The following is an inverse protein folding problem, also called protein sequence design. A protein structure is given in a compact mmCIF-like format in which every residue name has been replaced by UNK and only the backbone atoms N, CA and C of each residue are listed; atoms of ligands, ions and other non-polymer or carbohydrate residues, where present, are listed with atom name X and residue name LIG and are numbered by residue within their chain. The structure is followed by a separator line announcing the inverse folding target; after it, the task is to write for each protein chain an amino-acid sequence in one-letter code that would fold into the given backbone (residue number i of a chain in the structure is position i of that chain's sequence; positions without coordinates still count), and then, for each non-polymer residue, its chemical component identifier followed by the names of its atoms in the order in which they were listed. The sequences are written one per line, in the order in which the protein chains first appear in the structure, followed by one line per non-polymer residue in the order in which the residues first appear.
data_IF_431163866860
#
_entry.id   IF_431163866860
#
_cell.length_a   1.000
_cell.length_b   1.000
_cell.length_c   1.000
_cell.angle_alpha   90.00
_cell.angle_beta   90.00
_cell.angle_gamma   90.00
#
_symmetry.space_group_name_H-M   'P 1'
#
loop_
_entity.id
_entity.type
_entity.pdbx_description
1 polymer ?
#
# COMPACT_ATOMS: atom_id res chain seq x y z
N UNK A 1 -18.27 12.32 3.67
CA UNK A 1 -16.97 12.26 3.98
C UNK A 1 -15.77 11.78 3.06
N UNK A 2 -14.50 12.64 3.12
CA UNK A 2 -13.36 12.04 1.91
C UNK A 2 -12.32 11.83 2.77
N UNK A 3 -11.85 10.90 2.03
CA UNK A 3 -10.75 9.87 2.39
C UNK A 3 -9.94 9.56 1.21
N UNK A 4 -8.67 9.19 1.63
CA UNK A 4 -8.01 8.30 0.18
C UNK A 4 -7.39 7.05 1.19
N UNK A 5 -7.68 5.82 0.22
CA UNK A 5 -6.93 4.87 0.81
C UNK A 5 -5.41 4.82 -0.45
N UNK A 6 -4.36 4.09 0.57
CA UNK A 6 -3.19 3.91 -0.11
C UNK A 6 -2.81 2.74 0.14
N UNK A 7 -2.24 1.89 -0.68
CA UNK A 7 -1.63 0.51 -1.09
C UNK A 7 -0.07 0.91 -1.02
N UNK A 8 0.89 0.19 -0.70
CA UNK A 8 2.38 -0.18 -1.26
C UNK A 8 2.41 -1.13 -1.86
N UNK A 9 3.71 -1.04 -2.89
CA UNK A 9 4.15 -2.37 -3.43
C UNK A 9 5.91 -1.73 -3.41
N UNK A 10 6.38 -2.79 -2.42
CA UNK A 10 8.54 -1.95 -1.82
C UNK A 10 9.05 -3.08 -2.40
N UNK A 11 9.99 -2.77 -2.75
CA UNK A 11 10.99 -3.52 -2.95
C UNK A 11 12.73 -3.14 -2.27
N UNK A 12 13.88 -4.01 -2.20
CA UNK A 12 14.89 -3.66 -1.47
C UNK A 12 15.44 -3.18 -2.31
N UNK A 13 16.14 -1.59 -1.62
CA UNK A 13 16.76 -0.74 -1.88
C UNK A 13 18.34 -0.82 -2.28
N UNK A 14 18.08 -1.12 -3.61
CA UNK A 14 19.47 -1.81 -4.36
C UNK A 14 20.55 -0.74 -4.56
N UNK A 15 19.87 0.19 -5.09
CA UNK A 15 20.81 1.48 -5.76
C UNK A 15 21.40 1.50 -4.31
N UNK A 16 20.59 2.38 -3.08
CA UNK A 16 21.65 3.33 -1.81
C UNK A 16 22.23 1.90 -1.29
N UNK A 17 21.91 0.61 -1.53
CA UNK A 17 22.77 -0.49 -1.12
C UNK A 17 24.12 -0.95 -1.47
N UNK A 18 24.22 -0.59 -2.71
CA UNK A 18 25.33 -0.49 -3.97
C UNK A 18 26.17 0.56 -2.68
N UNK A 19 25.56 2.18 -2.85
CA UNK A 19 26.46 2.97 -2.29
C UNK A 19 27.06 2.63 -1.47
N UNK A 20 26.18 2.60 -0.31
CA UNK A 20 26.75 2.58 1.10
C UNK A 20 27.76 0.93 1.27
N UNK A 21 27.48 -0.09 0.50
CA UNK A 21 28.29 -0.75 0.73
C UNK A 21 29.65 -1.37 -0.23
N UNK A 22 29.67 -0.50 -1.01
CA UNK A 22 30.65 -0.68 -2.35
C UNK A 22 30.74 -2.11 -3.35
N UNK A 23 28.92 -2.26 -3.66
CA UNK A 23 28.74 -3.15 -4.06
C UNK A 23 28.21 -3.29 -5.50
N UNK A 24 29.33 -2.20 -6.38
CA UNK A 24 28.87 -1.65 -7.69
C UNK A 24 28.79 -2.73 -8.65
N UNK A 25 29.86 -3.42 -8.69
CA UNK A 25 29.67 -4.61 -9.44
C UNK A 25 28.43 -5.76 -9.52
N UNK A 26 28.06 -5.41 -8.37
CA UNK A 26 26.77 -6.72 -8.29
C UNK A 26 25.13 -6.38 -8.85
N UNK A 27 24.64 -7.42 -9.74
CA UNK A 27 22.95 -6.85 -10.30
C UNK A 27 22.29 -6.99 -8.70
N UNK A 28 20.91 -6.66 -9.51
CA UNK A 28 20.08 -6.33 -8.19
C UNK A 28 19.82 -7.64 -7.22
N UNK A 29 19.50 -8.79 -7.74
CA UNK A 29 19.42 -10.08 -6.88
C UNK A 29 20.57 -10.29 -6.28
N UNK A 30 21.93 -10.02 -6.46
CA UNK A 30 22.99 -10.25 -5.90
C UNK A 30 23.01 -8.98 -4.67
N UNK A 31 23.12 -7.98 -4.65
CA UNK A 31 22.76 -6.73 -3.73
C UNK A 31 21.42 -7.16 -2.65
N UNK A 32 20.14 -7.60 -3.66
CA UNK A 32 19.04 -8.40 -2.74
C UNK A 32 19.48 -9.36 -1.85
N UNK A 33 20.01 -10.21 -2.04
CA UNK A 33 20.75 -11.08 -1.15
C UNK A 33 21.47 -10.69 -0.32
N UNK A 34 22.47 -10.09 -0.23
CA UNK A 34 23.44 -9.53 0.43
C UNK A 34 22.69 -8.32 1.55
N UNK A 35 21.13 -7.81 1.70
CA UNK A 35 20.29 -7.27 2.12
C UNK A 35 19.95 -8.01 2.87
N UNK A 36 19.62 -9.79 2.22
CA UNK A 36 18.54 -10.42 3.50
C UNK A 36 19.23 -11.06 4.12
N UNK A 37 20.72 -11.49 3.83
CA UNK A 37 21.75 -12.03 4.62
C UNK A 37 21.93 -10.96 5.85
N UNK A 38 22.21 -10.05 5.78
CA UNK A 38 22.79 -9.05 6.69
C UNK A 38 21.38 -8.70 7.65
N UNK A 39 20.19 -8.49 7.33
CA UNK A 39 19.09 -8.80 8.09
C UNK A 39 19.14 -9.93 9.02
N UNK A 40 19.28 -10.93 8.49
CA UNK A 40 19.22 -12.51 8.59
C UNK A 40 20.54 -12.41 9.67
N UNK A 41 21.93 -11.83 9.83
CA UNK A 41 22.48 -11.66 10.89
C UNK A 41 22.17 -10.83 11.97
N UNK A 42 21.83 -9.82 11.66
CA UNK A 42 20.80 -8.59 12.73
C UNK A 42 19.98 -9.28 13.31
N UNK A 43 18.81 -10.01 13.07
CA UNK A 43 17.75 -10.51 13.86
C UNK A 43 17.58 -11.89 14.09
N UNK A 44 18.69 -12.97 14.09
CA UNK A 44 19.17 -14.41 14.09
C UNK A 44 18.30 -15.28 13.34
N UNK A 45 16.98 -14.75 12.67
CA UNK A 45 16.10 -15.89 11.99
C UNK A 45 15.40 -14.96 10.91
N UNK A 46 14.98 -13.77 11.03
CA UNK A 46 14.20 -13.15 9.88
C UNK A 46 15.29 -12.36 8.29
N UNK A 47 14.58 -12.78 7.72
CA UNK A 47 15.11 -11.61 6.07
C UNK A 47 14.14 -10.82 6.18
N UNK A 48 13.42 -10.17 6.98
CA UNK A 48 12.42 -8.95 6.43
C UNK A 48 13.19 -7.87 6.47
N UNK A 49 13.06 -7.31 5.68
CA UNK A 49 13.94 -5.98 5.12
C UNK A 49 13.17 -4.94 6.59
N UNK A 50 13.51 -4.30 6.83
CA UNK A 50 12.96 -2.71 7.75
C UNK A 50 12.52 -1.77 6.37
N UNK A 51 11.92 -0.99 6.54
CA UNK A 51 11.48 -0.01 5.79
C UNK A 51 12.55 1.25 5.16
N UNK A 52 13.59 1.36 5.97
CA UNK A 52 14.85 2.54 5.69
C UNK A 52 15.77 1.09 4.52
N UNK A 53 15.57 -0.14 4.53
CA UNK A 53 15.93 -0.59 3.41
C UNK A 53 15.13 -0.85 2.24
N UNK A 54 14.06 -0.48 2.06
CA UNK A 54 12.92 -0.62 1.03
C UNK A 54 13.40 0.75 0.10
N UNK A 55 12.71 0.55 -1.16
CA UNK A 55 12.44 1.44 -1.64
C UNK A 55 10.52 1.54 -2.40
N UNK A 56 9.67 2.04 -2.77
CA UNK A 56 8.85 2.08 -3.22
C UNK A 56 8.36 2.14 -4.75
N UNK A 57 8.11 0.95 -5.09
CA UNK A 57 7.92 0.32 -6.75
C UNK A 57 6.68 0.39 -6.54
N UNK A 58 5.42 0.90 -6.30
CA UNK A 58 4.34 0.98 -7.04
C UNK A 58 3.58 1.62 -5.85
N UNK A 59 2.10 2.60 -6.65
CA UNK A 59 1.72 3.29 -5.02
C UNK A 59 0.38 2.99 -5.56
N UNK A 60 -0.65 2.33 -5.12
CA UNK A 60 -2.60 3.00 -5.50
C UNK A 60 -3.07 3.25 -4.57
N UNK A 61 -3.56 4.38 -4.91
CA UNK A 61 -4.77 5.68 -4.31
C UNK A 61 -6.22 4.77 -4.55
N UNK A 62 -6.91 5.01 -3.94
CA UNK A 62 -8.15 4.90 -4.07
C UNK A 62 -9.25 6.02 -3.04
N UNK A 63 -9.14 7.17 -4.01
CA UNK A 63 -9.79 8.70 -3.54
C UNK A 63 -11.33 8.04 -3.43
N UNK A 64 -12.02 8.50 -2.19
CA UNK A 64 -13.46 8.21 -1.68
C UNK A 64 -14.34 9.59 -1.89
N UNK A 65 -15.04 9.71 -2.31
CA UNK A 65 -16.07 11.30 -2.13
C UNK A 65 -17.61 10.72 -2.29
N UNK A 66 -18.30 11.32 -1.83
CA UNK A 66 -19.20 11.36 -1.87
C UNK A 66 -20.42 10.23 -3.06
N UNK A 67 -19.94 11.18 -4.18
CA UNK A 67 -20.31 10.55 -5.36
C UNK A 67 -19.58 10.30 -6.35
N UNK A 68 -17.83 9.94 -5.84
CA UNK A 68 -17.01 9.38 -6.96
C UNK A 68 -16.39 8.39 -5.78
N UNK A 69 -15.48 7.27 -6.67
CA UNK A 69 -14.55 6.98 -6.36
C UNK A 69 -13.77 6.42 -7.39
N UNK A 70 -12.62 7.25 -7.02
CA UNK A 70 -11.46 6.99 -8.34
C UNK A 70 -9.81 6.30 -7.60
N UNK A 71 -9.53 5.45 -9.03
CA UNK A 71 -8.72 4.56 -8.39
C UNK A 71 -7.44 5.39 -9.64
N UNK A 72 -6.52 5.55 -8.75
CA UNK A 72 -4.83 5.87 -9.35
C UNK A 72 -4.20 4.92 -9.37
N UNK A 73 -2.85 4.09 -10.09
CA UNK A 73 -2.09 3.24 -9.37
C UNK A 73 -0.95 3.74 -10.45
N UNK A 74 0.46 4.44 -9.78
CA UNK A 74 1.46 4.96 -10.25
C UNK A 74 2.76 3.82 -9.85
N UNK A 75 3.48 3.43 -10.50
CA UNK A 75 4.01 2.79 -10.80
C UNK A 75 5.32 2.72 -11.71
N UNK A 76 6.28 2.03 -11.73
CA UNK A 76 7.81 1.99 -11.97
C UNK A 76 7.85 2.31 -13.58
N UNK A 77 6.27 1.42 -13.85
CA UNK A 77 6.46 1.23 -15.89
C UNK A 77 5.98 2.51 -16.47
N UNK A 78 6.07 4.16 -16.07
CA UNK A 78 6.51 4.78 -16.23
C UNK A 78 6.30 6.28 -15.74
N UNK A 79 6.87 6.02 -13.89
CA UNK A 79 7.13 6.67 -13.17
C UNK A 79 8.22 6.75 -12.07
N UNK A 80 8.72 7.89 -11.42
CA UNK A 80 9.54 7.54 -10.46
C UNK A 80 9.33 7.49 -9.69
N UNK A 81 10.20 6.99 -7.89
CA UNK A 81 9.76 7.42 -7.19
C UNK A 81 9.23 7.87 -6.30
N UNK A 82 9.81 9.38 -6.84
CA UNK A 82 9.26 11.00 -6.37
C UNK A 82 8.02 11.20 -6.81
N UNK A 83 7.67 10.45 -8.62
CA UNK A 83 5.84 10.96 -8.39
C UNK A 83 5.49 10.13 -7.46
N UNK A 84 5.10 9.07 -7.10
CA UNK A 84 4.87 8.41 -6.56
C UNK A 84 4.43 8.94 -5.00
N UNK A 85 5.49 9.52 -4.54
CA UNK A 85 5.80 10.06 -2.95
C UNK A 85 4.70 11.56 -3.42
N UNK A 86 4.96 12.17 -4.34
CA UNK A 86 4.06 13.60 -4.70
C UNK A 86 3.01 13.18 -4.71
N UNK A 87 2.33 12.07 -5.43
CA UNK A 87 0.91 11.67 -5.39
C UNK A 87 0.57 11.42 -4.04
N UNK A 88 1.33 10.93 -3.42
CA UNK A 88 0.98 10.44 -2.35
C UNK A 88 0.71 11.71 -0.67
N UNK A 89 1.47 12.83 -0.81
CA UNK A 89 1.31 14.03 -0.19
C UNK A 89 0.21 14.89 -0.67
N UNK A 90 0.41 14.90 -1.99
CA UNK A 90 -1.05 15.64 -2.77
C UNK A 90 -2.34 15.09 -2.21
N UNK A 91 -2.30 13.68 -2.15
CA UNK A 91 -3.87 13.72 -1.70
C UNK A 91 -4.37 13.37 -0.38
N UNK A 92 -2.81 13.51 0.76
CA UNK A 92 -3.28 13.53 2.19
C UNK A 92 -3.41 15.00 1.82
N UNK A 93 -2.94 15.71 1.23
CA UNK A 93 -3.93 17.25 1.15
C UNK A 93 -5.29 17.80 0.95
N UNK A 94 -5.46 17.04 -0.32
CA UNK A 94 -6.43 16.80 -0.83
C UNK A 94 -7.74 16.54 0.01
N UNK A 95 -7.27 15.14 0.89
CA UNK A 95 -8.64 14.25 0.94
C UNK A 95 -8.28 14.91 2.19
N UNK A 96 -7.62 14.88 3.04
CA UNK A 96 -7.40 14.94 4.75
C UNK A 96 -7.25 14.32 5.44
N UNK A 97 -7.41 13.09 4.61
CA UNK A 97 -7.55 11.34 5.83
C UNK A 97 -6.55 9.94 4.87
N UNK A 98 -5.80 9.75 4.86
CA UNK A 98 -5.32 8.46 4.66
C UNK A 98 -5.28 7.35 5.48
N UNK A 99 -5.76 7.01 4.42
CA UNK A 99 -6.08 5.12 4.91
C UNK A 99 -5.34 4.06 4.85
N UNK A 100 -4.88 3.46 5.49
CA UNK A 100 -3.86 2.24 5.14
C UNK A 100 -3.90 0.63 5.72
N UNK A 101 -3.09 -0.11 5.59
CA UNK A 101 -3.21 -1.12 6.15
C UNK A 101 -2.15 -1.15 7.23
N UNK A 102 -1.76 -1.88 8.05
CA UNK A 102 -0.54 -1.71 9.34
C UNK A 102 0.42 -1.08 8.30
N UNK A 103 0.23 0.33 8.26
CA UNK A 103 1.24 1.29 8.13
C UNK A 103 1.52 1.99 8.83
N UNK A 104 1.48 2.11 9.99
CA UNK A 104 2.40 2.72 10.94
C UNK A 104 3.62 2.36 11.19
N UNK A 105 3.91 1.00 11.02
CA UNK A 105 5.24 0.59 11.51
C UNK A 105 5.99 0.45 9.94
N UNK A 106 5.44 0.69 8.92
CA UNK A 106 6.29 0.05 7.85
C UNK A 106 5.72 1.13 6.44
N UNK A 107 4.82 1.37 6.24
CA UNK A 107 4.68 1.95 5.57
C UNK A 107 4.63 3.32 5.35
N UNK A 108 4.35 4.31 6.27
CA UNK A 108 4.05 5.78 6.78
C UNK A 108 6.16 5.81 6.87
N UNK A 109 6.63 5.35 8.01
CA UNK A 109 8.02 5.13 8.09
C UNK A 109 8.85 5.53 6.46
N UNK A 110 8.48 4.34 5.77
CA UNK A 110 9.12 3.99 4.25
C UNK A 110 8.51 5.41 3.25
N UNK A 111 7.58 5.70 3.11
CA UNK A 111 6.75 7.31 2.67
C UNK A 111 7.82 8.09 3.37
N UNK A 112 7.88 8.67 4.73
CA UNK A 112 8.62 9.22 5.27
C UNK A 112 10.15 9.61 4.87
N UNK A 113 10.92 8.44 5.08
CA UNK A 113 12.23 8.36 5.26
C UNK A 113 12.72 8.03 3.16
N UNK A 114 11.82 7.92 2.73
CA UNK A 114 12.05 7.99 0.98
C UNK A 114 11.91 9.95 0.80
N UNK A 115 10.91 10.07 1.22
CA UNK A 115 11.08 11.84 1.05
C UNK A 115 11.97 12.21 1.58
N UNK A 116 12.84 11.94 2.16
CA UNK A 116 13.96 12.58 2.81
C UNK A 116 15.06 12.37 1.14
N UNK A 117 15.19 11.08 1.29
CA UNK A 117 16.01 10.42 0.17
C UNK A 117 15.92 11.41 -0.79
N UNK A 118 14.84 11.63 -1.02
CA UNK A 118 14.48 12.24 -2.47
C UNK A 118 14.38 13.79 -2.29
N UNK A 119 15.10 14.27 -1.20
CA UNK A 119 14.68 15.64 -0.74
C UNK A 119 13.22 16.48 -0.99
N UNK A 120 12.18 15.68 -0.66
CA UNK A 120 11.03 16.19 -1.26
C UNK A 120 10.47 17.34 -0.12
N UNK A 121 9.70 18.60 -0.39
CA UNK A 121 9.54 19.57 0.29
C UNK A 121 7.78 19.64 0.38
N UNK A 122 7.33 19.00 1.48
CA UNK A 122 5.85 19.24 1.52
C UNK A 122 5.28 19.96 2.88
N UNK A 123 5.65 20.91 3.41
CA UNK A 123 5.67 21.84 4.64
C UNK A 123 4.22 21.66 5.42
N UNK A 124 3.53 21.47 4.12
CA UNK A 124 1.83 21.43 4.75
C UNK A 124 1.55 20.55 5.13
N UNK A 125 1.81 19.39 4.89
CA UNK A 125 2.10 17.65 4.85
C UNK A 125 2.45 17.63 6.52
N UNK A 126 3.81 18.10 6.85
CA UNK A 126 4.27 18.19 7.70
C UNK A 126 3.71 18.93 9.35
N UNK A 127 3.46 20.12 8.84
CA UNK A 127 2.56 20.54 9.85
C UNK A 127 1.12 20.12 9.92
N UNK A 128 0.26 19.38 9.41
CA UNK A 128 -1.02 19.15 9.62
C UNK A 128 -0.59 17.64 10.36
N UNK A 129 0.78 17.14 10.11
CA UNK A 129 0.92 15.70 10.98
C UNK A 129 0.46 15.77 12.24
N UNK A 130 1.01 17.14 12.50
CA UNK A 130 1.71 17.51 13.74
C UNK A 130 0.08 18.29 14.86
N UNK A 131 -0.41 18.86 13.59
CA UNK A 131 -1.82 19.49 14.21
C UNK A 131 -3.37 18.31 14.65
N UNK A 132 -2.64 17.14 13.51
CA UNK A 132 -3.93 16.25 13.06
C UNK A 132 -2.89 14.86 13.54
N UNK A 133 -3.86 14.13 14.83
CA UNK A 133 -3.83 12.42 15.24
C UNK A 133 -4.41 11.40 13.58
N UNK A 134 -5.28 12.14 13.37
CA UNK A 134 -6.24 11.59 12.04
C UNK A 134 -5.89 11.44 10.47
N UNK A 135 -4.95 12.13 10.77
CA UNK A 135 -4.07 12.09 9.16
C UNK A 135 -3.79 10.75 8.16
N UNK A 136 -2.97 9.57 9.03
CA UNK A 136 -3.00 8.68 8.85
C UNK A 136 -3.92 7.68 9.82
N UNK A 137 -4.48 6.65 9.05
CA UNK A 137 -5.43 6.12 9.97
C UNK A 137 -5.04 4.96 9.19
N UNK A 138 -4.69 4.05 10.37
CA UNK A 138 -4.08 2.19 10.42
C UNK A 138 -5.40 1.64 10.81
N UNK A 139 -5.95 0.51 9.67
CA UNK A 139 -7.33 -0.36 10.10
C UNK A 139 -6.37 -1.09 11.28
N UNK A 140 -5.25 -1.96 10.98
CA UNK A 140 -4.79 -2.81 11.53
C UNK A 140 -4.80 -1.91 13.36
N UNK A 141 -4.09 -1.19 13.77
CA UNK A 141 -3.96 -0.92 14.92
C UNK A 141 -5.32 0.05 14.80
N UNK A 142 -6.29 -0.05 14.43
CA UNK A 142 -7.63 0.12 14.94
C UNK A 142 -7.90 -1.01 15.45
N UNK A 143 -8.00 -2.25 15.16
CA UNK A 143 -8.72 -3.56 15.28
C UNK A 143 -8.07 -3.99 16.17
N UNK A 144 -6.50 -3.74 16.69
CA UNK A 144 -5.87 -5.31 17.04
C UNK A 144 -4.97 -3.99 18.09
N UNK A 145 -4.87 -2.82 17.81
CA UNK A 145 -4.24 -1.98 18.53
C UNK A 145 -2.71 -2.55 18.59
N UNK A 146 -2.02 -1.64 19.42
CA UNK A 146 -0.18 -1.93 19.30
C UNK A 146 0.36 -3.41 19.22
N UNK A 147 -0.87 -3.80 19.63
CA UNK A 147 -0.71 -5.70 19.66
C UNK A 147 0.70 -6.06 19.02
N UNK A 148 1.28 -7.48 19.49
CA UNK A 148 2.31 -7.78 18.67
C UNK A 148 1.81 -8.78 18.20
N UNK A 149 0.28 -9.89 18.06
CA UNK A 149 -0.17 -10.60 16.67
C UNK A 149 -1.11 -10.09 16.17
N UNK A 150 -0.96 -9.96 14.91
CA UNK A 150 -0.93 -8.86 13.68
C UNK A 150 -1.58 -9.81 12.66
N UNK A 151 -2.84 -9.99 12.45
CA UNK A 151 -3.01 -10.94 11.02
C UNK A 151 -3.01 -10.09 10.27
N UNK A 152 -2.36 -10.77 8.90
CA UNK A 152 -2.20 -10.00 7.32
C UNK A 152 -3.73 -9.94 6.86
N UNK A 153 -3.10 -8.87 5.41
CA UNK A 153 -4.41 -8.10 5.38
C UNK A 153 -5.32 -9.18 4.55
N UNK A 154 -4.96 -10.30 3.52
CA UNK A 154 -5.46 -11.76 3.00
C UNK A 154 -6.30 -11.73 4.29
N UNK A 155 -5.63 -12.50 4.88
CA UNK A 155 -6.58 -13.45 5.93
C UNK A 155 -7.89 -12.61 6.65
N UNK A 156 -7.83 -11.20 7.35
CA UNK A 156 -8.58 -10.38 7.32
C UNK A 156 -9.66 -10.15 6.81
N UNK A 157 -9.30 -9.63 5.27
CA UNK A 157 -10.00 -9.47 4.05
C UNK A 157 -11.22 -10.88 3.41
N UNK A 158 -10.36 -11.93 4.15
CA UNK A 158 -11.51 -13.04 3.80
C UNK A 158 -12.09 -13.43 5.04
N UNK A 159 -11.85 -13.51 5.57
CA UNK A 159 -12.68 -13.73 6.93
C UNK A 159 -13.83 -13.02 6.89
N UNK A 160 -13.91 -11.62 6.61
CA UNK A 160 -14.84 -10.40 6.48
C UNK A 160 -15.71 -10.46 5.44
N UNK A 161 -15.15 -11.52 4.13
CA UNK A 161 -16.35 -12.03 3.65
C UNK A 161 -15.56 -11.45 1.72
N UNK A 162 -14.47 -10.42 2.17
CA UNK A 162 -13.91 -9.55 0.93
C UNK A 162 -12.45 -10.57 0.02
N UNK A 163 -12.49 -10.30 -1.19
CA UNK A 163 -11.85 -11.15 -1.74
C UNK A 163 -9.84 -11.28 -0.99
N UNK A 164 -9.68 -10.93 -0.50
CA UNK A 164 -7.86 -10.58 -0.11
C UNK A 164 -7.22 -10.90 -1.19
N UNK A 165 -6.13 -10.91 -1.01
CA UNK A 165 -4.81 -11.21 -2.12
C UNK A 165 -5.07 -11.87 -3.22
N UNK A 166 -6.05 -12.66 -3.39
CA UNK A 166 -5.89 -13.42 -4.65
C UNK A 166 -4.53 -14.09 -5.11
N UNK A 167 -4.19 -14.84 -3.82
CA UNK A 167 -3.10 -15.68 -3.50
C UNK A 167 -1.60 -14.92 -4.22
N UNK A 168 -2.02 -13.59 -4.10
CA UNK A 168 -0.46 -13.18 -4.42
C UNK A 168 -0.10 -12.76 -3.07
N UNK A 169 1.56 -12.74 -3.29
CA UNK A 169 2.53 -12.79 -1.90
C UNK A 169 4.01 -11.68 -2.45
N UNK A 170 4.11 -11.06 -1.21
CA UNK A 170 5.28 -10.42 -1.45
C UNK A 170 6.41 -10.89 -2.11
N UNK A 171 6.61 -11.80 -2.08
CA UNK A 171 7.41 -12.62 -3.06
C UNK A 171 7.70 -13.13 -4.43
N UNK A 172 6.09 -12.68 -4.90
CA UNK A 172 5.67 -12.50 -5.99
C UNK A 172 5.84 -11.01 -6.76
N UNK A 173 6.39 -10.29 -5.45
CA UNK A 173 6.44 -8.62 -6.23
C UNK A 173 7.80 -8.74 -6.10
N UNK A 174 8.83 -9.29 -5.32
CA UNK A 174 10.16 -9.23 -5.40
C UNK A 174 10.63 -10.16 -6.68
N UNK A 175 9.85 -11.37 -7.24
CA UNK A 175 10.40 -11.85 -8.37
C UNK A 175 9.81 -11.45 -9.70
N UNK A 176 8.44 -10.44 -9.64
CA UNK A 176 8.43 -9.45 -10.22
C UNK A 176 8.94 -8.73 -10.61
N UNK A 177 9.57 -7.88 -9.52
CA UNK A 177 10.52 -6.40 -9.89
C UNK A 177 11.60 -7.34 -10.29
N UNK A 178 12.49 -7.97 -10.25
CA UNK A 178 13.39 -8.41 -10.69
C UNK A 178 13.46 -9.14 -12.53
N UNK A 179 12.48 -9.57 -12.39
CA UNK A 179 12.06 -9.90 -13.97
C UNK A 179 11.93 -8.40 -14.54
N UNK A 180 12.11 -7.51 -14.01
CA UNK A 180 10.75 -6.10 -14.70
C UNK A 180 9.58 -6.11 -14.75
N UNK A 181 8.68 -7.04 -14.64
CA UNK A 181 7.54 -7.16 -14.81
C UNK A 181 6.75 -6.02 -13.99
N UNK A 182 6.73 -4.84 -14.33
CA UNK A 182 6.58 -3.64 -13.30
C UNK A 182 4.79 -3.50 -13.58
N UNK A 183 4.60 -4.55 -14.18
CA UNK A 183 2.22 -4.37 -13.96
C UNK A 183 2.21 -5.29 -13.22
N UNK A 184 2.94 -6.11 -13.33
CA UNK A 184 2.86 -7.24 -11.81
C UNK A 184 2.58 -6.83 -10.36
N UNK A 185 3.79 -5.86 -10.50
CA UNK A 185 4.53 -4.95 -9.13
C UNK A 185 2.95 -4.31 -8.70
N UNK A 186 2.65 -3.65 -9.70
CA UNK A 186 1.35 -2.35 -9.49
C UNK A 186 -0.01 -3.43 -9.20
N UNK A 187 -0.13 -4.24 -10.37
CA UNK A 187 -1.66 -5.36 -10.09
C UNK A 187 -1.41 -5.67 -8.04
N UNK A 188 -0.10 -5.70 -7.37
CA UNK A 188 -0.25 -6.17 -5.89
C UNK A 188 -0.86 -4.91 -5.54
N UNK A 189 -0.48 -3.80 -5.35
CA UNK A 189 -0.93 -2.45 -4.51
C UNK A 189 -2.29 -2.03 -4.95
N UNK A 190 -2.43 -2.71 -6.07
CA UNK A 190 -4.50 -2.61 -6.82
C UNK A 190 -4.97 -3.26 -5.59
N UNK A 191 -4.69 -4.34 -5.88
CA UNK A 191 -5.36 -5.61 -4.90
C UNK A 191 -5.21 -5.31 -3.38
N UNK A 192 -4.41 -4.90 -3.04
CA UNK A 192 -4.60 -4.56 -1.63
C UNK A 192 -4.89 -3.29 -0.99
N UNK A 193 -5.18 -2.07 -2.42
CA UNK A 193 -5.44 -0.72 -1.92
C UNK A 193 -7.38 -1.38 -1.92
N UNK A 194 -7.51 -1.90 -2.85
CA UNK A 194 -9.36 -2.26 -2.79
C UNK A 194 -9.62 -3.21 -1.39
N UNK A 195 -8.72 -3.87 -1.18
CA UNK A 195 -9.26 -4.60 0.16
C UNK A 195 -8.98 -3.47 1.35
N UNK A 196 -7.90 -3.14 1.47
CA UNK A 196 -7.85 -1.91 2.85
C UNK A 196 -9.20 -0.96 2.27
N UNK A 197 -9.67 -0.84 1.44
CA UNK A 197 -10.97 0.34 0.63
C UNK A 197 -12.20 -0.17 1.30
N UNK A 198 -12.19 -1.60 0.88
CA UNK A 198 -13.39 -2.35 0.97
C UNK A 198 -13.57 -2.38 2.78
N UNK A 199 -12.67 -2.84 3.39
CA UNK A 199 -12.37 -2.70 5.16
C UNK A 199 -12.34 -1.43 6.12
N UNK A 200 -12.27 -0.51 5.10
CA UNK A 200 -12.18 0.91 5.54
C UNK A 200 -14.02 1.29 5.53
N UNK A 201 -14.54 1.27 4.84
CA UNK A 201 -15.88 0.95 4.05
C UNK A 201 -16.41 0.46 5.59
N UNK A 202 -16.21 -0.91 5.66
CA UNK A 202 -17.09 -1.62 6.45
C UNK A 202 -16.56 -1.16 8.41
N UNK A 203 -15.14 -0.66 8.59
CA UNK A 203 -14.81 0.14 9.48
C UNK A 203 -15.82 1.42 9.68
N UNK A 204 -16.04 1.72 8.76
CA UNK A 204 -16.53 3.70 8.63
C UNK A 204 -18.58 3.48 9.13
N UNK A 205 -18.88 2.01 8.25
CA UNK A 205 -20.08 1.84 8.23
C UNK A 205 -20.35 1.28 10.03
N UNK A 206 -19.96 0.35 10.22
CA UNK A 206 -19.88 -0.02 11.92
C UNK A 206 -19.50 0.96 12.99
N UNK A 207 -18.34 2.56 12.82
CA UNK A 207 -18.72 2.93 13.42
C UNK A 207 -19.61 4.23 13.09
N UNK A 208 -20.43 4.27 12.63
CA UNK A 208 -21.44 4.84 12.04
C UNK A 208 -21.21 6.28 11.34
N UNK A 209 -19.75 6.01 10.19
CA UNK A 209 -19.07 7.44 9.54
C UNK A 209 -20.30 7.27 8.51
N UNK A 210 -20.18 6.38 7.98
CA UNK A 210 -20.73 5.97 6.59
C UNK A 210 -21.81 5.38 6.90
N UNK A 211 -22.85 5.29 6.51
CA UNK A 211 -24.41 4.71 6.46
C UNK A 211 -24.18 3.53 5.76
N UNK A 212 -25.19 2.23 6.02
CA UNK A 212 -24.87 0.88 5.42
C UNK A 212 -25.60 1.55 4.30
N UNK A 213 -26.42 1.82 4.01
CA UNK A 213 -26.98 2.13 2.17
C UNK A 213 -26.19 2.95 1.60
N UNK A 214 -25.20 3.99 2.04
CA UNK A 214 -24.24 4.30 1.53
C UNK A 214 -23.03 3.52 0.95
N UNK A 215 -22.69 2.83 1.98
CA UNK A 215 -21.45 1.72 1.76
C UNK A 215 -22.01 0.68 1.07
N UNK A 216 -23.47 -0.08 0.78
CA UNK A 216 -23.77 -0.84 -0.47
C UNK A 216 -23.75 -0.06 -1.43
N UNK A 217 -24.09 1.02 -1.87
CA UNK A 217 -24.53 1.89 -2.76
C UNK A 217 -22.91 1.80 -3.34
N UNK A 218 -21.60 2.37 -2.87
CA UNK A 218 -20.54 2.82 -3.32
C UNK A 218 -19.56 1.22 -3.64
N UNK A 219 -19.81 0.42 -2.53
CA UNK A 219 -19.93 -1.27 -3.04
C UNK A 219 -20.15 -1.38 -4.46
N UNK A 220 -21.44 -1.76 -4.80
CA UNK A 220 -21.81 -1.64 -6.22
C UNK A 220 -21.29 -1.34 -7.09
N UNK A 221 -21.43 0.52 -7.20
CA UNK A 221 -20.30 1.11 -7.79
C UNK A 221 -18.88 0.91 -7.90
N UNK A 222 -17.74 0.42 -7.30
CA UNK A 222 -16.73 0.01 -7.03
C UNK A 222 -16.55 -0.86 -8.29
N UNK A 223 -17.87 -2.63 -7.86
CA UNK A 223 -18.17 -3.27 -8.41
C UNK A 223 -18.02 -3.29 -10.35
N UNK A 224 -19.24 -2.02 -10.56
CA UNK A 224 -19.57 -1.67 -11.89
C UNK A 224 -18.60 -1.35 -12.51
N UNK A 225 -17.46 -0.27 -12.00
CA UNK A 225 -16.36 0.05 -12.53
C UNK A 225 -14.99 -0.60 -12.80
N UNK A 226 -15.34 -1.87 -11.99
CA UNK A 226 -13.78 -2.67 -11.98
C UNK A 226 -14.32 -4.05 -13.45
N UNK A 227 -15.74 -3.97 -13.57
CA UNK A 227 -16.21 -4.81 -14.57
C UNK A 227 -16.02 -4.54 -15.95
N UNK A 228 -15.77 -3.46 -15.50
CA UNK A 228 -15.46 -2.67 -17.21
C UNK A 228 -14.00 -2.95 -17.16
N UNK A 229 -12.81 -3.47 -16.28
CA UNK A 229 -11.44 -3.53 -16.55
C UNK A 229 -11.70 -4.68 -17.46
N UNK A 230 -10.72 -4.77 -17.69
CA UNK A 230 -10.01 -6.37 -18.61
C UNK A 230 -8.49 -6.72 -18.00
N UNK A 231 -7.97 -6.05 -16.65
CA UNK A 231 -6.90 -6.65 -16.16
C UNK A 231 -7.37 -7.96 -15.74
N UNK A 232 -6.60 -8.60 -15.76
CA UNK A 232 -6.56 -10.17 -15.52
C UNK A 232 -7.26 -9.96 -13.62
N UNK A 233 -6.12 -9.22 -12.82
CA UNK A 233 -5.48 -9.42 -11.12
C UNK A 233 -7.12 -8.91 -11.68
N UNK A 234 -8.09 -7.70 -11.65
CA UNK A 234 -9.33 -7.47 -11.11
C UNK A 234 -10.14 -7.99 -11.59
N UNK A 235 -10.30 -9.08 -12.90
CA UNK A 235 -11.19 -10.19 -12.71
C UNK A 235 -11.02 -10.94 -12.12
N UNK A 236 -9.86 -11.62 -11.67
CA UNK A 236 -9.67 -12.33 -10.58
C UNK A 236 -10.31 -11.97 -9.08
N UNK A 237 -10.21 -10.41 -8.92
CA UNK A 237 -10.87 -9.60 -7.77
C UNK A 237 -11.84 -9.87 -7.52
N UNK A 238 -12.54 -9.32 -8.54
CA UNK A 238 -14.05 -9.31 -8.84
C UNK A 238 -14.74 -10.62 -8.64
N UNK A 239 -14.17 -12.12 -9.29
CA UNK A 239 -14.59 -13.30 -9.53
C UNK A 239 -14.87 -13.91 -7.83
N UNK A 240 -13.61 -13.23 -7.32
CA UNK A 240 -13.31 -14.08 -5.68
C UNK A 240 -14.62 -12.98 -4.42
N UNK A 241 -14.85 -12.04 -5.24
CA UNK A 241 -15.66 -11.29 -4.20
C UNK A 241 -17.15 -11.51 -3.99
N UNK A 242 -17.10 -12.50 -2.96
CA UNK A 242 -18.88 -12.86 -2.62
C UNK A 242 -20.04 -11.61 -2.49
N UNK A 243 -21.08 -11.92 -3.13
CA UNK A 243 -22.25 -11.09 -3.01
C UNK A 243 -22.96 -11.23 -1.44
N UNK A 244 -23.21 -10.44 -0.39
CA UNK A 244 -23.71 -11.22 0.49
C UNK A 244 -25.00 -11.56 0.74
#
# INVERSE_FOLDING_TARGET
MRFSVFALSSVPDTDTTRQVFDLHDLDDKAVSKVLFHRRKQQTGSSEELRWDQRAIASVTLIQHSVDKVLIESIGLAGHTERDMLQALFTAAMRDGRMVAWDSSRSGVPLIHFRSLKHALSFPAYWQTLKERDDLHVDLLDWLAGPGVDRPGLDETARKLGFPGMCTRTEDDVYAAWLAGRHAEVQAFSEIAALNTYLLALRVFSVTGQVTRHDSARVQNNLRQALARRSDRHLVDFLAAWRTE
#
